data_IF_249417984047
#
_entry.id   IF_249417984047
#
_cell.length_a   1.000
_cell.length_b   1.000
_cell.length_c   1.000
_cell.angle_alpha   90.00
_cell.angle_beta   90.00
_cell.angle_gamma   90.00
#
_symmetry.space_group_name_H-M   'P 1'
#
loop_
_entity.id
_entity.type
_entity.pdbx_description
1 polymer ?
#
# COMPACT_ATOMS: atom_id res chain seq x y z
N UNK A 1 8.00 5.13 3.88
CA UNK A 1 9.11 6.28 4.69
C UNK A 1 9.46 6.85 3.45
N UNK A 2 9.61 8.74 4.01
CA UNK A 2 10.52 9.13 2.88
C UNK A 2 11.98 9.30 3.21
N UNK A 3 12.64 9.39 1.43
CA UNK A 3 13.90 9.17 1.34
C UNK A 3 14.20 8.18 1.11
N UNK A 4 15.76 8.41 -0.02
CA UNK A 4 16.11 7.95 -1.41
C UNK A 4 16.76 6.17 -0.23
N UNK A 5 17.12 6.26 1.16
CA UNK A 5 17.40 5.26 1.86
C UNK A 5 15.97 4.30 2.30
N UNK A 6 15.29 4.19 1.79
CA UNK A 6 14.33 3.37 2.37
C UNK A 6 12.95 3.12 0.78
N UNK A 7 14.02 3.54 -0.20
CA UNK A 7 13.38 3.18 -1.67
C UNK A 7 13.47 1.67 -1.84
N UNK A 8 14.33 0.92 -1.52
CA UNK A 8 14.40 -0.53 -1.77
C UNK A 8 14.18 -1.54 -0.39
N UNK A 9 13.73 -0.37 0.63
CA UNK A 9 13.02 -1.47 2.19
C UNK A 9 11.33 -1.82 1.82
N UNK A 10 11.43 -3.22 2.53
CA UNK A 10 10.61 -4.00 2.59
C UNK A 10 9.38 -2.97 3.31
N UNK A 11 9.55 -2.37 3.95
CA UNK A 11 8.60 -1.17 4.95
C UNK A 11 7.93 -0.34 3.73
N UNK A 12 8.46 -0.28 2.66
CA UNK A 12 8.25 0.92 1.46
C UNK A 12 7.73 -0.40 -0.10
N UNK A 13 7.35 -1.82 0.12
CA UNK A 13 7.37 -2.49 -1.12
C UNK A 13 5.66 -1.36 -1.86
N UNK A 14 4.85 -0.89 -1.15
CA UNK A 14 3.52 0.10 -1.10
C UNK A 14 3.98 0.74 -2.32
N UNK A 15 5.03 1.77 -1.90
CA UNK A 15 5.29 2.77 -3.24
C UNK A 15 5.30 1.93 -4.77
N UNK A 16 6.13 0.57 -4.61
CA UNK A 16 6.30 0.15 -5.78
C UNK A 16 5.23 -0.50 -6.45
N UNK A 17 4.28 -1.33 -5.89
CA UNK A 17 2.68 -1.17 -6.61
C UNK A 17 2.38 0.38 -6.50
N UNK A 18 2.00 1.08 -6.10
CA UNK A 18 2.10 2.47 -6.36
C UNK A 18 2.68 3.11 -7.88
N UNK A 19 3.93 2.85 -8.05
CA UNK A 19 4.23 2.90 -9.24
C UNK A 19 4.08 2.53 -10.27
N UNK A 20 3.87 0.63 -9.99
CA UNK A 20 3.29 -0.08 -11.27
C UNK A 20 2.16 0.19 -11.62
N UNK A 21 0.78 1.20 -10.54
CA UNK A 21 -0.63 1.34 -10.90
C UNK A 21 -0.61 2.80 -11.76
N UNK A 22 0.68 3.74 -11.31
CA UNK A 22 0.94 4.42 -11.89
C UNK A 22 1.36 4.99 -13.60
N UNK A 23 2.02 3.78 -13.79
CA UNK A 23 2.56 3.56 -15.21
C UNK A 23 1.54 2.81 -15.99
N UNK A 24 0.87 2.01 -15.44
CA UNK A 24 -0.53 1.19 -16.07
C UNK A 24 -0.96 2.22 -16.38
N UNK A 25 -1.43 3.14 -15.60
CA UNK A 25 -2.34 4.11 -15.80
C UNK A 25 -1.63 5.48 -16.80
N UNK A 26 -0.67 5.18 -16.95
CA UNK A 26 -0.15 6.10 -17.88
C UNK A 26 -0.13 7.99 -17.42
N UNK A 27 0.41 7.78 -15.82
CA UNK A 27 -0.09 9.12 -14.84
C UNK A 27 1.19 9.44 -14.22
N UNK A 28 1.80 10.55 -14.51
CA UNK A 28 3.37 10.54 -13.97
C UNK A 28 3.07 11.31 -12.15
N UNK A 29 4.36 11.04 -11.76
CA UNK A 29 4.02 11.46 -10.16
C UNK A 29 4.24 13.20 -9.77
N UNK A 30 3.41 13.42 -9.54
CA UNK A 30 3.85 15.62 -9.21
C UNK A 30 4.34 15.51 -7.67
N UNK A 31 4.87 16.86 -7.78
CA UNK A 31 4.33 17.27 -5.96
C UNK A 31 3.12 17.82 -5.95
N UNK A 32 2.90 17.46 -4.56
CA UNK A 32 1.27 17.25 -4.48
C UNK A 32 1.75 17.66 -2.49
N UNK A 33 0.72 18.25 -1.74
CA UNK A 33 0.84 18.03 -0.34
C UNK A 33 0.81 16.49 0.12
N UNK A 34 1.54 16.50 1.03
CA UNK A 34 2.19 15.21 2.01
C UNK A 34 3.04 14.06 0.97
N UNK A 35 3.11 14.29 -0.46
CA UNK A 35 3.86 13.26 -1.03
C UNK A 35 4.25 13.73 -2.72
N UNK A 36 4.17 12.55 -3.71
CA UNK A 36 3.97 12.85 -4.65
C UNK A 36 3.06 11.84 -5.01
N UNK A 37 1.70 12.31 -6.03
CA UNK A 37 0.22 12.35 -6.40
C UNK A 37 0.40 11.94 -8.19
N UNK A 38 0.31 10.95 -8.35
CA UNK A 38 -0.64 10.75 -9.70
C UNK A 38 -1.94 10.70 -9.66
N UNK A 39 -2.57 10.92 -11.01
CA UNK A 39 -4.05 11.15 -11.42
C UNK A 39 -4.33 10.54 -12.51
N UNK A 40 -4.95 9.27 -12.39
CA UNK A 40 -5.52 9.20 -14.10
C UNK A 40 -6.95 8.87 -13.66
N UNK A 41 -7.04 7.72 -15.18
CA UNK A 41 -8.54 6.94 -15.00
C UNK A 41 -8.69 5.62 -15.64
N UNK A 42 -8.96 4.50 -14.97
CA UNK A 42 -9.38 2.91 -15.19
C UNK A 42 -10.68 2.47 -15.64
N UNK A 43 -10.76 2.82 -16.43
CA UNK A 43 -11.95 2.20 -17.21
C UNK A 43 -13.23 3.01 -17.01
N UNK A 44 -12.99 4.25 -17.25
CA UNK A 44 -13.88 5.41 -16.89
C UNK A 44 -13.98 6.04 -15.37
N UNK A 45 -13.18 5.30 -14.29
CA UNK A 45 -13.17 5.94 -12.95
C UNK A 45 -11.75 6.62 -13.23
N UNK A 46 -12.07 7.67 -12.31
CA UNK A 46 -10.92 8.68 -11.27
C UNK A 46 -10.17 7.73 -10.40
N UNK A 47 -8.92 7.81 -10.53
CA UNK A 47 -8.07 7.17 -9.77
C UNK A 47 -6.88 8.22 -9.16
N UNK A 48 -6.47 8.43 -7.57
CA UNK A 48 -5.66 9.38 -6.98
C UNK A 48 -4.87 7.94 -5.99
N UNK A 49 -3.13 7.99 -7.30
CA UNK A 49 -2.45 7.37 -6.58
C UNK A 49 -1.08 8.00 -5.60
N UNK A 50 -1.23 7.86 -4.18
CA UNK A 50 -0.39 8.64 -3.34
C UNK A 50 1.08 7.78 -3.02
N UNK A 51 1.81 8.12 -3.22
CA UNK A 51 2.89 8.85 -2.29
C UNK A 51 3.38 9.04 -1.34
N UNK A 52 3.12 8.78 0.30
CA UNK A 52 3.57 9.80 1.13
C UNK A 52 4.36 9.92 1.14
N UNK A 53 4.76 11.14 1.51
CA UNK A 53 6.49 11.78 1.80
C UNK A 53 6.69 11.60 3.26
N UNK A 54 5.85 11.38 4.36
CA UNK A 54 6.21 11.28 5.68
C UNK A 54 7.17 10.30 5.93
N UNK A 55 7.12 10.23 7.06
CA UNK A 55 7.59 8.95 8.09
C UNK A 55 6.85 8.08 8.07
N UNK A 56 6.41 7.18 8.38
CA UNK A 56 5.24 5.78 8.01
C UNK A 56 4.72 6.05 9.37
N UNK A 57 5.33 6.19 10.73
CA UNK A 57 4.17 6.74 11.46
C UNK A 57 3.44 8.14 11.79
N UNK A 58 3.50 9.07 10.59
CA UNK A 58 3.05 9.97 10.13
C UNK A 58 1.85 9.99 8.92
N UNK A 59 2.16 8.41 8.69
CA UNK A 59 1.22 8.46 6.88
C UNK A 59 -0.48 9.01 7.01
N UNK A 60 -0.94 8.60 8.58
CA UNK A 60 -2.46 8.84 8.50
C UNK A 60 -2.58 10.42 8.27
N UNK A 61 -1.63 11.36 8.22
CA UNK A 61 -2.17 13.02 8.08
C UNK A 61 -2.16 12.97 6.72
N UNK A 62 -1.79 12.45 6.25
CA UNK A 62 -1.84 12.30 4.39
C UNK A 62 -2.56 11.67 3.53
N UNK A 63 -3.35 10.47 4.27
CA UNK A 63 -4.41 9.74 3.83
C UNK A 63 -5.95 10.59 4.12
N UNK A 64 -5.65 11.02 5.60
CA UNK A 64 -6.97 12.24 6.01
C UNK A 64 -6.71 13.09 5.03
N UNK A 65 -6.06 14.29 4.99
CA UNK A 65 -5.88 15.45 4.09
C UNK A 65 -6.50 14.76 2.81
N UNK A 66 -6.00 13.98 1.97
CA UNK A 66 -6.55 13.87 0.48
C UNK A 66 -7.97 13.49 0.88
N UNK A 67 -8.29 12.49 1.44
CA UNK A 67 -9.97 11.96 1.42
C UNK A 67 -10.90 12.95 1.60
N UNK A 68 -10.18 14.17 2.16
CA UNK A 68 -11.15 14.98 2.60
C UNK A 68 -11.04 16.26 1.55
N UNK A 69 -10.05 16.69 0.71
CA UNK A 69 -9.70 17.46 0.18
C UNK A 69 -10.52 17.19 -1.15
N UNK A 70 -10.33 15.87 -1.91
CA UNK A 70 -11.01 15.37 -3.08
C UNK A 70 -12.58 14.26 -2.54
N UNK A 71 -13.05 14.77 -1.58
CA UNK A 71 -14.56 13.79 -1.10
C UNK A 71 -14.44 12.19 -1.28
N UNK A 72 -13.89 11.86 -0.93
CA UNK A 72 -13.32 10.04 -1.35
C UNK A 72 -13.91 9.76 -0.30
N UNK A 73 -15.07 8.74 0.12
CA UNK A 73 -15.57 7.95 0.99
C UNK A 73 -14.60 6.61 1.28
N UNK A 74 -14.52 6.31 2.43
CA UNK A 74 -13.76 5.32 3.22
C UNK A 74 -13.88 3.86 1.96
N UNK A 75 -14.81 3.69 1.75
CA UNK A 75 -15.01 2.61 0.87
C UNK A 75 -13.81 3.03 -0.42
N UNK A 76 -13.68 3.60 -0.86
CA UNK A 76 -13.00 3.82 -1.78
C UNK A 76 -11.48 3.94 -1.43
N UNK A 77 -11.46 4.22 -0.42
CA UNK A 77 -9.85 4.28 0.07
C UNK A 77 -9.26 2.57 -0.08
N UNK A 78 -7.99 2.11 -0.82
CA UNK A 78 -7.29 1.45 -0.67
C UNK A 78 -5.71 1.77 -0.30
N UNK A 79 -4.99 1.21 1.31
CA UNK A 79 -4.07 1.34 1.72
C UNK A 79 -3.33 -0.08 1.36
N UNK A 80 -2.27 0.22 0.91
CA UNK A 80 -1.35 -0.87 0.70
C UNK A 80 -0.08 -0.73 1.22
N UNK A 81 0.40 -1.96 2.11
CA UNK A 81 1.31 -1.98 3.20
C UNK A 81 1.91 -3.38 2.96
N UNK A 82 3.22 -3.27 3.93
CA UNK A 82 3.46 -4.81 4.29
C UNK A 82 3.27 -5.15 5.25
N UNK A 83 3.35 -6.73 5.23
CA UNK A 83 2.74 -7.53 6.86
C UNK A 83 3.56 -8.81 6.99
N UNK A 84 4.22 -8.61 7.89
CA UNK A 84 5.04 -9.72 8.54
C UNK A 84 4.63 -10.80 9.22
N UNK A 85 3.29 -10.95 9.12
CA UNK A 85 2.50 -12.09 9.30
C UNK A 85 1.98 -12.88 8.40
N UNK A 86 2.45 -12.57 7.10
CA UNK A 86 2.29 -13.28 5.72
C UNK A 86 3.29 -13.74 4.79
N UNK A 87 3.72 -14.81 4.57
CA UNK A 87 4.50 -15.18 3.90
C UNK A 87 4.86 -14.25 2.62
N UNK A 88 6.20 -14.17 2.18
CA UNK A 88 6.60 -13.13 1.10
C UNK A 88 5.82 -13.55 -0.26
N UNK A 89 5.13 -12.46 -0.64
CA UNK A 89 4.47 -12.29 -2.04
C UNK A 89 2.89 -12.44 -1.94
N UNK A 90 2.18 -12.80 -0.62
CA UNK A 90 0.93 -13.36 -0.46
C UNK A 90 0.59 -12.37 -0.31
N UNK A 91 -0.96 -12.29 -1.23
CA UNK A 91 -1.55 -11.28 -1.16
C UNK A 91 -2.82 -11.27 -0.03
N UNK A 92 -3.04 -10.34 0.43
CA UNK A 92 -4.47 -10.25 1.47
C UNK A 92 -5.07 -9.14 1.52
N UNK A 93 -6.10 -8.96 0.34
CA UNK A 93 -6.98 -8.11 0.76
C UNK A 93 -8.24 -7.95 1.85
N UNK A 94 -8.33 -6.79 2.24
CA UNK A 94 -9.73 -6.93 3.46
C UNK A 94 -10.58 -5.78 3.12
N UNK A 95 -11.50 -5.59 4.06
CA UNK A 95 -12.42 -4.29 4.16
C UNK A 95 -12.17 -4.08 5.23
N UNK A 96 -11.77 -4.58 6.34
CA UNK A 96 -11.30 -4.11 7.89
C UNK A 96 -10.46 -4.71 8.87
N UNK A 97 -9.65 -3.98 9.01
CA UNK A 97 -8.69 -5.03 10.48
C UNK A 97 -8.28 -4.16 11.46
N UNK A 98 -7.18 -4.72 12.23
CA UNK A 98 -6.37 -4.18 13.23
C UNK A 98 -5.15 -3.84 12.60
N UNK A 99 -4.40 -2.79 13.56
CA UNK A 99 -3.18 -2.07 12.97
C UNK A 99 -1.98 -3.17 12.52
N UNK A 100 -1.97 -4.46 13.39
CA UNK A 100 -1.18 -5.80 13.60
C UNK A 100 -0.05 -5.00 13.85
N UNK A 101 0.22 -4.06 14.46
CA UNK A 101 1.69 -3.32 14.97
C UNK A 101 2.27 -2.38 14.19
N UNK A 102 1.34 -2.55 13.09
CA UNK A 102 2.03 -1.74 11.67
C UNK A 102 1.97 -0.08 11.72
N UNK A 103 3.28 0.88 12.11
CA UNK A 103 2.73 1.85 12.57
C UNK A 103 2.19 3.51 11.39
N UNK A 104 2.30 2.69 10.28
CA UNK A 104 1.41 3.22 9.00
C UNK A 104 0.01 3.07 9.33
N UNK A 105 -0.31 1.87 9.73
CA UNK A 105 -1.60 1.46 9.79
C UNK A 105 -2.34 2.30 11.32
N UNK A 106 -1.30 2.20 12.24
CA UNK A 106 -1.55 2.53 13.31
C UNK A 106 -2.08 4.85 13.44
N UNK A 107 -1.29 5.15 12.61
CA UNK A 107 -1.17 6.56 12.28
C UNK A 107 -2.66 6.75 11.43
N UNK A 108 -2.78 5.61 10.56
CA UNK A 108 -3.72 5.46 9.68
C UNK A 108 -5.50 5.90 10.32
N UNK A 109 -5.05 4.92 11.34
CA UNK A 109 -6.56 4.29 12.23
C UNK A 109 -6.59 5.52 13.36
N UNK A 110 -5.35 6.24 14.01
CA UNK A 110 -5.86 7.07 14.57
C UNK A 110 -6.51 8.91 13.73
N UNK A 111 -5.84 8.73 12.79
CA UNK A 111 -6.30 10.37 11.74
C UNK A 111 -7.68 9.90 11.45
N UNK A 112 -7.91 8.73 11.04
CA UNK A 112 -9.27 8.55 10.42
C UNK A 112 -10.49 7.98 11.59
N UNK A 113 -10.17 7.59 12.95
CA UNK A 113 -10.67 7.01 14.10
C UNK A 113 -11.48 6.20 13.88
N UNK A 114 -11.46 5.16 12.86
CA UNK A 114 -11.94 3.63 12.12
C UNK A 114 -10.69 2.84 11.58
N UNK A 115 -11.06 1.48 12.11
CA UNK A 115 -10.22 0.22 11.03
C UNK A 115 -10.92 -0.05 9.79
N UNK A 116 -12.47 0.40 9.78
CA UNK A 116 -12.98 0.77 8.75
C UNK A 116 -12.66 0.89 7.58
N UNK A 117 -11.45 0.30 7.12
CA UNK A 117 -11.20 0.88 5.62
C UNK A 117 -10.18 0.19 4.82
N UNK A 118 -10.52 -0.31 2.88
CA UNK A 118 -9.90 -1.64 2.47
C UNK A 118 -8.52 -1.09 2.35
N UNK A 119 -8.13 -2.77 2.77
CA UNK A 119 -6.35 -2.77 2.83
C UNK A 119 -6.04 -3.59 2.00
N UNK A 120 -4.88 -3.42 1.25
CA UNK A 120 -4.29 -4.57 0.28
C UNK A 120 -2.56 -4.73 1.41
N UNK A 121 -2.33 -5.81 1.85
CA UNK A 121 -1.27 -6.48 2.10
C UNK A 121 -0.28 -7.40 1.86
N UNK A 122 0.95 -7.00 1.48
CA UNK A 122 1.74 -7.63 1.01
C UNK A 122 2.38 -7.98 1.87
N UNK A 123 2.62 -9.59 1.85
CA UNK A 123 3.58 -10.60 2.60
C UNK A 123 4.95 -10.14 2.84
N UNK A 124 5.36 -9.99 3.45
CA UNK A 124 7.21 -9.74 3.52
C UNK A 124 7.89 -10.75 4.40
N UNK A 125 6.78 -11.69 5.33
CA UNK A 125 7.71 -12.51 5.83
C UNK A 125 7.98 -12.11 7.40
N UNK A 126 8.77 -12.66 7.98
CA UNK A 126 8.61 -12.63 9.41
C UNK A 126 10.43 -13.10 10.04
N UNK A 127 11.20 -13.11 9.46
CA UNK A 127 12.10 -14.02 9.32
C UNK A 127 13.78 -12.87 10.00
N UNK A 128 13.78 -13.14 10.98
CA UNK A 128 14.10 -11.81 12.26
C UNK A 128 14.39 -12.61 13.77
N UNK A 129 15.15 -12.62 14.21
CA UNK A 129 15.30 -12.84 15.23
C UNK A 129 14.77 -11.13 16.91
N UNK A 130 14.22 -11.52 18.04
CA UNK A 130 13.55 -10.82 18.65
C UNK A 130 14.73 -10.23 19.02
N UNK A 131 13.91 -8.56 18.73
CA UNK A 131 14.27 -7.18 18.94
C UNK A 131 14.96 -6.71 17.62
N UNK A 132 14.34 -7.55 16.94
CA UNK A 132 15.31 -7.03 14.76
C UNK A 132 14.00 -7.17 14.12
N UNK A 133 13.06 -6.42 14.66
CA UNK A 133 11.72 -6.40 13.74
C UNK A 133 12.31 -5.08 12.81
N UNK A 134 12.23 -3.81 13.59
CA UNK A 134 12.73 -2.62 12.72
C UNK A 134 13.78 -2.97 11.66
N UNK A 135 14.69 -3.56 11.96
CA UNK A 135 16.17 -3.46 11.10
C UNK A 135 15.69 -4.62 10.07
N UNK A 136 14.46 -5.36 9.82
CA UNK A 136 13.98 -6.67 8.87
C UNK A 136 13.14 -5.28 8.26
N UNK A 137 12.10 -4.79 8.37
CA UNK A 137 10.86 -3.77 7.82
C UNK A 137 11.62 -3.05 7.08
N UNK A 138 13.16 -2.33 7.53
CA UNK A 138 13.80 -1.19 7.04
C UNK A 138 14.74 -1.70 5.88
N UNK A 139 14.87 -3.26 6.18
CA UNK A 139 16.18 -4.09 5.20
C UNK A 139 15.72 -4.22 3.83
N UNK A 140 16.61 -4.67 3.23
CA UNK A 140 16.33 -4.76 1.74
C UNK A 140 15.96 -5.62 1.30
N UNK A 141 15.34 -6.16 0.19
CA UNK A 141 14.80 -7.63 -0.25
C UNK A 141 16.11 -8.84 -0.82
N UNK A 142 16.40 -9.67 -0.26
CA UNK A 142 17.23 -10.21 -0.46
C UNK A 142 16.64 -10.87 -2.08
N UNK A 143 18.19 -11.98 -2.14
CA UNK A 143 17.80 -12.01 -3.88
C UNK A 143 16.46 -13.01 -4.16
N UNK A 144 16.30 -14.12 -3.68
CA UNK A 144 14.94 -14.78 -4.35
C UNK A 144 13.97 -14.11 -3.76
N UNK A 145 14.01 -13.04 -3.39
CA UNK A 145 12.69 -12.11 -2.81
C UNK A 145 12.74 -11.08 -4.24
N UNK A 146 13.90 -10.49 -4.86
CA UNK A 146 13.99 -9.76 -5.43
C UNK A 146 13.97 -10.07 -6.89
N UNK A 147 14.43 -11.51 -7.22
CA UNK A 147 13.62 -12.18 -8.39
C UNK A 147 11.93 -12.33 -8.84
N UNK A 148 11.32 -12.52 -7.59
CA UNK A 148 9.65 -12.93 -7.54
C UNK A 148 9.16 -11.87 -7.07
N UNK A 149 10.11 -10.43 -6.84
CA UNK A 149 8.86 -9.30 -6.73
C UNK A 149 8.39 -8.54 -8.17
N UNK A 150 8.81 -8.58 -9.07
CA UNK A 150 8.56 -8.09 -10.30
C UNK A 150 6.80 -8.31 -10.67
N UNK A 151 6.40 -9.97 -10.53
CA UNK A 151 5.83 -10.93 -10.82
C UNK A 151 5.02 -10.46 -9.63
N UNK A 152 4.58 -9.91 -8.40
CA UNK A 152 4.28 -10.31 -7.29
C UNK A 152 3.68 -8.34 -7.23
N UNK A 153 4.52 -7.77 -7.46
CA UNK A 153 3.85 -5.81 -7.66
C UNK A 153 3.29 -5.85 -9.15
N UNK A 154 3.05 -6.73 -10.08
CA UNK A 154 2.11 -6.66 -11.35
C UNK A 154 0.79 -7.59 -10.40
N UNK A 155 1.05 -8.25 -9.95
CA UNK A 155 -0.10 -8.82 -9.64
C UNK A 155 -1.44 -7.92 -8.44
N UNK A 156 -0.23 -7.38 -7.35
CA UNK A 156 -0.64 -6.51 -6.42
C UNK A 156 -1.46 -5.49 -7.22
N UNK A 157 -0.98 -4.73 -8.40
CA UNK A 157 -1.36 -3.73 -8.96
C UNK A 157 -2.57 -3.71 -9.71
N UNK A 158 -2.99 -4.94 -10.07
CA UNK A 158 -4.09 -5.95 -10.97
C UNK A 158 -5.19 -6.16 -9.66
N UNK A 159 -4.72 -6.11 -8.23
CA UNK A 159 -5.59 -6.15 -7.57
C UNK A 159 -6.45 -5.01 -7.03
N UNK A 160 -5.56 -3.52 -7.24
CA UNK A 160 -6.07 -2.48 -6.62
C UNK A 160 -7.05 -2.15 -8.01
N UNK A 161 -6.28 -2.61 -9.03
CA UNK A 161 -6.73 -1.79 -10.28
C UNK A 161 -8.72 -2.65 -10.39
N UNK A 162 -8.71 -3.88 -10.09
CA UNK A 162 -9.76 -4.60 -9.48
C UNK A 162 -10.66 -4.33 -8.92
N UNK A 163 -10.05 -3.35 -7.68
CA UNK A 163 -10.96 -2.78 -6.57
C UNK A 163 -11.27 -1.56 -7.18
N UNK A 164 -10.71 -0.80 -8.10
CA UNK A 164 -11.39 0.63 -8.52
C UNK A 164 -12.64 0.24 -9.32
N UNK A 165 -12.38 -0.61 -10.31
CA UNK A 165 -13.01 -0.98 -11.16
C UNK A 165 -14.49 -1.97 -10.39
N UNK A 166 -14.20 -3.02 -10.15
CA UNK A 166 -15.14 -3.70 -9.30
C UNK A 166 -15.79 -3.85 -7.70
N UNK A 167 -14.53 -2.78 -7.03
CA UNK A 167 -15.06 -2.74 -5.51
C UNK A 167 -14.54 -3.84 -5.12
N UNK A 168 -14.59 -3.69 -3.73
CA UNK A 168 -13.95 -4.66 -2.98
C UNK A 168 -14.34 -6.44 -2.39
N UNK A 169 -15.35 -6.52 -2.51
CA UNK A 169 -15.84 -8.17 -2.65
C UNK A 169 -15.48 -8.49 -3.80
N UNK A 170 -15.65 -8.25 -4.98
CA UNK A 170 -15.24 -8.33 -6.09
C UNK A 170 -13.80 -8.97 -6.63
N UNK A 171 -12.73 -7.54 -5.79
CA UNK A 171 -11.50 -7.60 -5.75
C UNK A 171 -10.77 -9.18 -4.74
N UNK A 172 -11.62 -9.02 -3.75
CA UNK A 172 -11.36 -10.16 -2.88
C UNK A 172 -11.37 -11.75 -3.28
N UNK A 173 -12.37 -11.88 -4.06
CA UNK A 173 -12.84 -13.17 -4.61
C UNK A 173 -11.83 -13.46 -5.60
N UNK A 174 -11.89 -12.66 -6.33
CA UNK A 174 -10.73 -12.51 -7.90
C UNK A 174 -9.16 -12.59 -7.05
N UNK A 175 -8.67 -12.11 -6.12
CA UNK A 175 -7.04 -12.22 -5.79
C UNK A 175 -6.83 -12.70 -4.58
N UNK A 176 -7.48 -12.71 -3.19
CA UNK A 176 -7.16 -13.50 -2.17
C UNK A 176 -7.06 -14.93 -2.54
N UNK A 177 -6.32 -15.84 -1.93
CA UNK A 177 -6.11 -17.27 -1.72
C UNK A 177 -5.72 -17.52 -3.45
N UNK A 178 -5.36 -16.78 -3.90
CA UNK A 178 -4.14 -16.81 -5.23
C UNK A 178 -3.02 -16.99 -5.37
#
# INVERSE_FOLDING_TARGET
NKGDEYTETRHNVGFKVAEKIAETLDAPFKSSNFGLMAEGKYKGRKVFVLKPDTYMNLSGNAVRFWLQKENIPLENLMIVTDDLSLPFGTLRMKMKGSDAGHNGLKSIQEQLQTQNYPRLRFGISAEFSEGKQVDYVLGKWNEEEREKLPERIEKFSKACLSFVFAGIQNAMTGFNGK
#
